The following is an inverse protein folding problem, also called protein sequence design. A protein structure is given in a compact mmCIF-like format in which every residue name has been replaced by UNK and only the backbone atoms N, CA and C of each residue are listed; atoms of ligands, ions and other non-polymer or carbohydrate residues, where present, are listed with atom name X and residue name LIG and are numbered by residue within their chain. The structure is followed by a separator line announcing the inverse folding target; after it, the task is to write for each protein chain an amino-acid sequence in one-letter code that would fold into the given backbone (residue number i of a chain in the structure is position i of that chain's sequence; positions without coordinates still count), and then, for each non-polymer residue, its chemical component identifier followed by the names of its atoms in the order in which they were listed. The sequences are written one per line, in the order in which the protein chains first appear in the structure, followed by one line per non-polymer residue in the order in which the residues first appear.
data_IF_444386858576
#
_entry.id   IF_444386858576
#
_cell.length_a   1.000
_cell.length_b   1.000
_cell.length_c   1.000
_cell.angle_alpha   90.00
_cell.angle_beta   90.00
_cell.angle_gamma   90.00
#
_symmetry.space_group_name_H-M   'P 1'
#
loop_
_entity.id
_entity.type
_entity.pdbx_description
1 polymer ?
#
# COMPACT_ATOMS: atom_id res chain seq x y z
N UNK A 1 9.62 19.35 2.44
CA UNK A 1 9.49 17.78 2.11
C UNK A 1 8.41 16.81 2.48
N UNK A 2 7.94 16.40 1.57
CA UNK A 2 6.80 14.99 1.44
C UNK A 2 6.75 14.24 2.55
N UNK A 3 6.32 13.93 4.03
CA UNK A 3 7.01 12.18 4.34
C UNK A 3 6.12 11.47 4.03
N UNK A 4 6.47 10.34 3.56
CA UNK A 4 6.15 8.99 3.37
C UNK A 4 6.52 8.02 4.65
N UNK A 5 5.25 7.23 4.39
CA UNK A 5 5.28 6.32 5.50
C UNK A 5 5.45 5.04 4.97
N UNK A 6 6.50 4.09 5.09
CA UNK A 6 7.18 3.07 4.57
C UNK A 6 6.63 1.79 5.55
N UNK A 7 6.17 0.59 4.82
CA UNK A 7 6.50 -0.34 5.92
C UNK A 7 7.87 -0.76 5.55
N UNK A 8 8.02 -1.87 6.69
CA UNK A 8 9.85 -2.46 6.36
C UNK A 8 10.40 -2.86 5.37
N UNK A 9 9.12 -3.52 4.75
CA UNK A 9 9.70 -4.42 3.52
C UNK A 9 9.63 -3.31 2.49
N UNK A 10 9.03 -1.90 2.54
CA UNK A 10 8.89 -0.80 1.34
C UNK A 10 10.44 -0.30 1.76
N UNK A 11 10.51 0.14 2.84
CA UNK A 11 12.06 0.63 3.25
C UNK A 11 13.46 -0.37 2.94
N UNK A 12 13.30 -1.75 2.43
CA UNK A 12 14.57 -2.27 2.59
C UNK A 12 15.05 -2.61 1.35
N UNK A 13 13.28 -2.15 -0.10
CA UNK A 13 13.80 -1.95 -1.30
C UNK A 13 14.64 -0.59 -1.70
N UNK A 14 14.69 0.31 -0.79
CA UNK A 14 15.42 1.67 -1.53
C UNK A 14 16.87 1.41 -1.78
N UNK A 15 17.79 0.50 -0.84
CA UNK A 15 19.28 0.23 -0.84
C UNK A 15 19.32 -0.48 -2.37
N UNK A 16 18.18 -1.76 -2.20
CA UNK A 16 18.58 -2.41 -3.69
C UNK A 16 18.40 -1.81 -4.69
N UNK A 17 17.31 -0.40 -4.95
CA UNK A 17 17.38 0.27 -5.77
C UNK A 17 18.40 1.31 -5.88
N UNK A 18 18.74 1.76 -4.72
CA UNK A 18 20.51 2.56 -5.12
C UNK A 18 21.58 1.52 -6.13
N UNK A 19 21.35 0.37 -5.13
CA UNK A 19 22.49 -0.60 -5.91
C UNK A 19 21.82 -0.69 -7.65
N UNK A 20 21.01 -0.71 -7.99
CA UNK A 20 20.72 -0.62 -9.52
C UNK A 20 21.38 0.75 -10.12
N UNK A 21 20.67 1.61 -9.14
CA UNK A 21 21.01 3.18 -10.23
C UNK A 21 22.26 3.06 -10.24
N UNK A 22 23.41 2.52 -9.01
CA UNK A 22 24.63 2.87 -8.66
C UNK A 22 25.42 1.36 -9.90
N UNK A 23 24.63 0.86 -10.75
CA UNK A 23 25.10 -0.26 -11.41
C UNK A 23 25.68 -1.59 -10.84
N UNK A 24 25.80 -1.47 -9.22
CA UNK A 24 26.55 -2.26 -8.80
C UNK A 24 26.10 -3.96 -8.52
N UNK A 25 24.51 -3.84 -9.27
CA UNK A 25 23.51 -5.41 -9.69
C UNK A 25 23.08 -5.12 -10.61
N UNK A 26 22.90 -6.43 -11.44
CA UNK A 26 22.00 -6.41 -12.30
C UNK A 26 20.46 -6.76 -11.78
N UNK A 27 19.18 -6.56 -12.50
CA UNK A 27 17.86 -6.73 -11.79
C UNK A 27 17.31 -8.07 -11.69
N UNK A 28 18.01 -9.11 -12.70
CA UNK A 28 18.04 -10.67 -12.35
C UNK A 28 18.12 -10.69 -11.07
N UNK A 29 19.71 -10.40 -10.29
CA UNK A 29 19.88 -10.37 -8.84
C UNK A 29 19.07 -9.65 -8.23
N UNK A 30 18.58 -8.45 -8.42
CA UNK A 30 17.37 -7.47 -7.28
C UNK A 30 16.31 -8.62 -7.34
N UNK A 31 15.66 -9.49 -8.33
CA UNK A 31 14.38 -10.08 -8.40
C UNK A 31 14.63 -11.24 -7.20
N UNK A 32 15.98 -12.04 -7.17
CA UNK A 32 15.99 -13.18 -6.69
C UNK A 32 16.23 -12.83 -5.32
N UNK A 33 17.05 -11.45 -4.61
CA UNK A 33 16.59 -10.76 -3.11
C UNK A 33 15.78 -10.48 -3.18
N UNK A 34 15.17 -9.72 -3.62
CA UNK A 34 13.34 -9.92 -3.22
C UNK A 34 12.62 -10.17 -3.35
N UNK A 35 12.86 -11.93 -4.00
CA UNK A 35 11.67 -12.64 -4.25
C UNK A 35 10.89 -12.41 -4.95
N UNK A 36 10.56 -11.95 -6.78
CA UNK A 36 9.89 -11.11 -7.14
C UNK A 36 10.46 -11.22 -8.56
N UNK A 37 9.77 -11.64 -9.58
CA UNK A 37 10.13 -11.63 -11.09
C UNK A 37 10.91 -9.89 -11.47
N UNK A 38 11.58 -9.95 -12.47
CA UNK A 38 12.49 -9.48 -12.92
C UNK A 38 11.48 -8.16 -13.91
N UNK A 39 10.35 -8.68 -14.33
CA UNK A 39 9.52 -7.94 -14.44
C UNK A 39 8.66 -6.82 -13.23
N UNK A 40 8.63 -7.05 -12.10
CA UNK A 40 8.19 -6.63 -11.45
C UNK A 40 9.29 -5.33 -10.95
N UNK A 41 11.00 -6.10 -10.73
CA UNK A 41 11.65 -5.36 -10.54
C UNK A 41 11.99 -3.82 -11.69
N UNK A 42 12.27 -4.42 -12.68
CA UNK A 42 11.95 -3.20 -13.80
C UNK A 42 10.55 -2.07 -13.45
N UNK A 43 9.75 -2.55 -13.22
CA UNK A 43 8.42 -1.63 -12.74
C UNK A 43 9.04 -1.05 -11.79
N UNK A 44 9.23 -1.26 -10.84
CA UNK A 44 9.36 -0.82 -9.72
C UNK A 44 10.27 0.49 -9.43
N UNK A 45 11.72 -0.10 -10.39
CA UNK A 45 13.04 0.80 -10.77
C UNK A 45 12.93 1.71 -11.67
N UNK A 46 11.80 1.71 -12.32
CA UNK A 46 10.93 2.97 -13.31
C UNK A 46 10.56 3.91 -12.89
N UNK A 47 9.98 3.33 -11.74
CA UNK A 47 9.22 4.48 -10.93
C UNK A 47 10.02 5.19 -9.64
N UNK A 48 11.21 4.00 -8.72
CA UNK A 48 11.72 5.16 -8.63
C UNK A 48 12.88 6.25 -8.92
N UNK A 49 13.00 5.59 -10.20
CA UNK A 49 13.79 6.91 -11.08
C UNK A 49 12.98 8.01 -11.19
N UNK A 50 11.90 8.05 -11.09
CA UNK A 50 10.78 9.06 -11.24
C UNK A 50 10.56 9.82 -10.86
N UNK A 51 9.98 8.94 -9.22
CA UNK A 51 9.07 9.79 -8.21
C UNK A 51 10.38 9.75 -6.80
N UNK A 52 11.01 8.67 -7.07
CA UNK A 52 12.28 8.48 -5.39
C UNK A 52 11.66 7.86 -4.60
N UNK A 53 11.64 7.55 -3.23
CA UNK A 53 11.37 6.72 -2.14
C UNK A 53 9.82 7.22 -2.19
N UNK A 54 8.74 7.50 -2.52
CA UNK A 54 7.15 7.50 -3.20
C UNK A 54 7.27 6.86 -3.67
N UNK A 55 7.61 6.55 -5.07
CA UNK A 55 7.27 5.42 -6.12
C UNK A 55 7.66 3.68 -5.32
N UNK A 56 8.20 3.89 -4.48
CA UNK A 56 8.12 2.31 -3.93
C UNK A 56 6.86 2.12 -3.08
N UNK A 57 5.74 3.13 -2.63
CA UNK A 57 4.89 2.67 -1.74
C UNK A 57 4.23 1.72 -2.65
N UNK A 58 2.93 1.44 -2.11
CA UNK A 58 2.06 0.83 -2.66
C UNK A 58 1.03 1.47 -2.82
N UNK A 59 0.90 1.61 -4.41
CA UNK A 59 0.00 2.18 -5.12
C UNK A 59 -1.44 2.76 -4.87
N UNK A 60 -2.15 1.65 -4.13
CA UNK A 60 -3.79 1.82 -3.56
C UNK A 60 -3.36 1.88 -2.25
N UNK A 61 -2.28 2.48 -1.68
CA UNK A 61 -2.40 3.36 -0.12
C UNK A 61 -2.91 4.28 -0.19
N UNK A 62 -4.03 5.03 0.61
CA UNK A 62 -4.74 5.83 0.16
C UNK A 62 -5.82 6.19 -1.12
N UNK A 63 -5.83 5.46 -1.57
CA UNK A 63 -6.64 5.25 -2.48
C UNK A 63 -8.23 4.69 -2.25
N UNK A 64 -9.84 4.84 -2.44
CA UNK A 64 -10.68 4.12 -2.35
C UNK A 64 -10.84 3.18 -3.47
N UNK A 65 -11.54 2.05 -2.87
CA UNK A 65 -11.35 0.77 -3.78
C UNK A 65 -12.69 1.44 -4.71
N UNK A 66 -12.72 0.31 -5.93
CA UNK A 66 -13.90 0.41 -6.57
C UNK A 66 -15.38 -0.10 -6.46
N UNK A 67 -15.40 -0.82 -5.54
CA UNK A 67 -16.21 -1.06 -4.47
C UNK A 67 -17.03 -0.40 -3.27
N UNK A 68 -16.47 0.61 -2.91
CA UNK A 68 -16.20 1.36 -1.94
C UNK A 68 -17.87 1.45 -1.92
N UNK A 69 -18.55 1.84 -1.06
CA UNK A 69 -19.65 2.79 -0.50
C UNK A 69 -19.44 4.13 -0.44
N UNK A 70 -20.45 4.91 -1.39
CA UNK A 70 -20.20 6.43 -0.90
C UNK A 70 -19.67 6.85 0.61
N UNK A 71 -18.69 7.20 0.94
CA UNK A 71 -18.34 7.94 2.10
C UNK A 71 -20.12 8.49 3.05
N UNK A 72 -20.85 9.04 2.51
CA UNK A 72 -21.91 9.44 3.46
C UNK A 72 -23.08 8.13 3.71
N UNK A 73 -23.05 7.29 2.57
CA UNK A 73 -23.66 5.91 3.30
C UNK A 73 -23.05 4.97 4.61
N UNK A 74 -21.99 5.29 3.99
CA UNK A 74 -21.10 4.58 5.28
C UNK A 74 -21.25 5.57 6.69
N UNK A 75 -21.36 6.69 6.67
CA UNK A 75 -21.77 7.46 7.54
C UNK A 75 -23.31 7.26 8.36
N UNK A 76 -24.18 7.24 7.13
CA UNK A 76 -25.14 6.92 8.09
C UNK A 76 -25.79 5.47 8.76
N UNK A 77 -24.91 4.43 8.08
CA UNK A 77 -25.00 3.09 8.90
C UNK A 77 -24.24 2.65 10.22
N UNK A 78 -23.13 3.89 9.66
CA UNK A 78 -22.32 3.78 11.39
C UNK A 78 -23.29 4.67 12.56
N UNK A 79 -24.11 5.40 11.98
CA UNK A 79 -24.76 6.58 13.36
C UNK A 79 -26.37 5.86 13.12
N UNK A 80 -27.00 4.59 12.16
CA UNK A 80 -27.60 3.72 12.69
C UNK A 80 -27.49 2.65 13.86
N UNK A 81 -26.76 1.96 13.24
CA UNK A 81 -26.01 1.18 14.34
C UNK A 81 -25.60 1.88 15.12
N UNK A 82 -25.01 2.79 15.67
CA UNK A 82 -24.99 3.31 17.06
C UNK A 82 -26.29 4.20 17.85
N UNK A 83 -27.48 4.26 16.96
CA UNK A 83 -28.80 4.65 17.49
C UNK A 83 -29.23 3.40 17.90
N UNK A 84 -29.16 2.39 17.20
CA UNK A 84 -30.13 1.35 17.33
C UNK A 84 -30.28 0.27 18.43
N UNK A 85 -28.33 0.10 17.91
CA UNK A 85 -27.45 -0.79 18.81
C UNK A 85 -26.22 -0.99 19.44
N UNK A 86 -26.61 0.25 20.15
CA UNK A 86 -25.93 0.77 20.98
C UNK A 86 -24.34 -0.19 22.09
N UNK A 87 -24.40 -1.27 21.89
CA UNK A 87 -24.40 -2.44 22.71
C UNK A 87 -23.68 -3.17 22.12
N UNK A 88 -24.30 -3.42 20.38
CA UNK A 88 -22.99 -3.81 19.52
C UNK A 88 -21.55 -3.20 19.18
N UNK A 89 -20.87 -4.03 19.76
CA UNK A 89 -19.54 -3.94 19.17
C UNK A 89 -19.30 -3.99 17.45
N UNK A 90 -18.30 -3.67 16.89
CA UNK A 90 -18.14 -3.68 15.76
C UNK A 90 -18.15 -5.55 14.89
N UNK A 91 -17.69 -5.99 15.63
CA UNK A 91 -17.42 -7.33 15.11
C UNK A 91 -18.95 -8.15 15.62
N UNK A 92 -19.69 -7.87 16.60
CA UNK A 92 -20.65 -8.46 16.85
C UNK A 92 -21.63 -8.19 15.62
N UNK A 93 -22.16 -6.42 15.65
CA UNK A 93 -22.30 -6.09 14.36
C UNK A 93 -22.18 -6.18 13.14
N UNK A 94 -20.79 -6.67 12.74
CA UNK A 94 -20.55 -7.53 11.55
C UNK A 94 -21.17 -9.22 11.21
N UNK A 95 -21.77 -9.61 12.30
CA UNK A 95 -21.95 -11.55 12.99
C UNK A 95 -23.28 -11.31 12.61
N UNK A 96 -24.29 -10.36 13.18
CA UNK A 96 -25.33 -10.28 13.02
C UNK A 96 -26.32 -9.74 12.06
N UNK A 97 -25.64 -8.11 11.10
CA UNK A 97 -26.42 -7.24 10.56
C UNK A 97 -26.04 -7.44 9.00
#
# INVERSE_FOLDING_TARGET
MKQVILSMKESERIAIMDNLIAKRIKQKHAGSQLGISVRQVRRMFKRYKREGVPGLTHQSRGRVGNRAMPPEKKDQIVELIKKQYSDFGPTFAAEKL
#
